data_IF_426862145358
#
_entry.id   IF_426862145358
#
_cell.length_a   1.000
_cell.length_b   1.000
_cell.length_c   1.000
_cell.angle_alpha   90.00
_cell.angle_beta   90.00
_cell.angle_gamma   90.00
#
_symmetry.space_group_name_H-M   'P 1'
#
loop_
_entity.id
_entity.type
_entity.pdbx_description
1 polymer ?
#
# COMPACT_ATOMS: atom_id res chain seq x y z
N UNK A 1 15.40 18.85 30.88
CA UNK A 1 14.65 19.57 29.62
C UNK A 1 13.75 18.35 29.43
N UNK A 2 13.83 16.51 29.74
CA UNK A 2 13.29 15.27 29.28
C UNK A 2 11.71 15.61 30.26
N UNK A 3 11.54 15.84 30.93
CA UNK A 3 10.48 16.09 32.53
C UNK A 3 9.32 16.46 31.76
N UNK A 4 9.51 17.41 31.24
CA UNK A 4 8.12 17.94 30.77
C UNK A 4 7.04 17.58 29.56
N UNK A 5 7.83 16.71 28.93
CA UNK A 5 7.41 16.05 27.65
C UNK A 5 6.64 15.05 27.93
N UNK A 6 6.48 14.33 29.26
CA UNK A 6 5.70 12.90 29.81
C UNK A 6 5.32 13.31 30.27
N UNK A 7 4.34 15.06 30.78
CA UNK A 7 3.32 15.16 31.44
C UNK A 7 2.27 15.48 30.72
N UNK A 8 2.76 16.24 29.26
CA UNK A 8 1.39 16.70 28.05
C UNK A 8 0.89 15.49 27.41
N UNK A 9 1.54 14.32 27.54
CA UNK A 9 1.06 13.11 26.98
C UNK A 9 -0.03 12.28 28.07
N UNK A 10 -0.13 12.50 29.26
CA UNK A 10 -1.11 11.98 30.59
C UNK A 10 -2.65 13.12 30.27
N UNK A 11 -2.64 14.21 29.85
CA UNK A 11 -3.54 14.70 29.75
C UNK A 11 -4.50 14.80 28.54
N UNK A 12 -4.18 13.83 27.84
CA UNK A 12 -5.43 13.73 26.61
C UNK A 12 -6.55 12.63 26.94
N UNK A 13 -6.09 11.77 28.13
CA UNK A 13 -7.06 10.72 28.28
C UNK A 13 -7.62 11.19 29.11
N UNK A 14 -8.05 12.45 29.81
CA UNK A 14 -9.44 12.77 30.55
C UNK A 14 -10.97 12.88 29.40
N UNK A 15 -11.83 12.17 30.21
CA UNK A 15 -12.53 11.22 29.07
C UNK A 15 -13.29 11.94 28.17
N UNK A 16 -13.62 10.99 27.15
CA UNK A 16 -15.24 11.23 26.38
C UNK A 16 -16.13 11.14 27.55
N UNK A 17 -16.05 10.28 27.91
CA UNK A 17 -17.35 9.64 29.04
C UNK A 17 -17.27 10.26 30.03
N UNK A 18 -16.67 11.41 30.54
CA UNK A 18 -17.35 12.59 31.31
C UNK A 18 -18.71 13.26 30.93
N UNK A 19 -18.51 13.84 29.60
CA UNK A 19 -20.25 14.31 29.75
C UNK A 19 -21.61 13.23 29.54
N UNK A 20 -20.97 11.93 29.34
CA UNK A 20 -22.15 10.75 29.04
C UNK A 20 -22.51 10.39 30.65
N UNK A 21 -21.54 11.03 31.38
CA UNK A 21 -21.87 10.12 33.04
C UNK A 21 -22.41 10.96 33.74
N UNK A 22 -22.16 12.61 33.61
CA UNK A 22 -23.08 13.23 33.89
C UNK A 22 -24.69 13.60 33.32
N UNK A 23 -24.81 13.27 32.21
CA UNK A 23 -26.18 13.45 31.57
C UNK A 23 -26.76 11.95 32.28
N UNK A 24 -26.29 10.93 31.95
CA UNK A 24 -26.58 9.44 32.69
C UNK A 24 -27.26 9.89 34.43
N UNK A 25 -26.50 10.60 34.88
CA UNK A 25 -26.67 11.05 36.34
C UNK A 25 -27.81 12.03 36.25
N UNK A 26 -28.23 13.42 35.82
CA UNK A 26 -28.82 13.96 35.69
C UNK A 26 -30.28 13.76 35.13
N UNK A 27 -30.12 13.13 33.93
CA UNK A 27 -31.03 12.86 33.44
C UNK A 27 -32.10 11.67 33.40
N UNK A 28 -31.12 10.27 32.89
CA UNK A 28 -31.70 8.58 33.49
C UNK A 28 -31.67 8.25 34.48
N UNK A 29 -31.25 8.54 35.56
CA UNK A 29 -31.24 7.91 36.89
C UNK A 29 -32.90 8.21 37.49
N UNK A 30 -33.23 9.73 37.24
CA UNK A 30 -34.26 10.23 37.97
C UNK A 30 -35.55 9.29 37.19
N UNK A 31 -35.52 9.66 36.10
CA UNK A 31 -36.63 8.71 35.41
C UNK A 31 -36.66 7.20 35.68
N UNK A 32 -35.58 6.30 35.67
CA UNK A 32 -35.36 4.84 36.22
C UNK A 32 -35.68 4.70 37.55
N UNK A 33 -35.57 5.59 38.34
CA UNK A 33 -36.03 5.30 39.45
C UNK A 33 -37.65 5.72 40.09
N UNK A 34 -38.44 6.26 38.96
CA UNK A 34 -39.95 6.85 39.20
C UNK A 34 -40.24 5.53 38.31
N UNK A 35 -39.76 4.32 37.59
CA UNK A 35 -40.73 2.99 37.18
C UNK A 35 -40.80 1.94 37.94
N UNK A 36 -41.31 0.93 38.02
CA UNK A 36 -42.41 0.16 39.35
C UNK A 36 -40.97 -1.24 38.89
N UNK A 37 -41.04 -1.86 39.77
CA UNK A 37 -39.80 -2.93 39.99
C UNK A 37 -39.92 -3.61 39.11
N UNK A 38 -40.94 -4.13 37.91
CA UNK A 38 -41.00 -5.13 37.19
C UNK A 38 -40.62 -4.09 35.88
N UNK A 39 -41.22 -3.02 35.84
CA UNK A 39 -40.42 -1.95 34.64
C UNK A 39 -38.46 -2.07 34.59
N UNK A 40 -38.57 -1.80 35.56
CA UNK A 40 -37.29 -1.71 35.99
C UNK A 40 -36.25 -2.84 35.68
N UNK A 41 -36.47 -3.99 35.86
CA UNK A 41 -36.15 -5.56 35.41
C UNK A 41 -35.81 -5.50 33.81
N UNK A 42 -37.03 -5.23 33.62
CA UNK A 42 -37.19 -5.11 31.89
C UNK A 42 -35.96 -4.39 31.02
N UNK A 43 -35.74 -3.06 31.70
CA UNK A 43 -35.31 -1.80 30.87
C UNK A 43 -33.25 -2.61 31.81
N UNK A 44 -33.67 -3.46 32.88
CA UNK A 44 -31.86 -3.69 32.89
C UNK A 44 -31.77 -4.73 31.96
N UNK A 45 -32.37 -5.77 31.45
CA UNK A 45 -32.31 -6.90 30.80
C UNK A 45 -31.92 -6.43 29.37
N UNK A 46 -32.71 -5.47 28.91
CA UNK A 46 -32.76 -4.98 27.84
C UNK A 46 -31.30 -4.13 27.43
N UNK A 47 -31.14 -3.22 28.88
CA UNK A 47 -29.73 -2.58 28.80
C UNK A 47 -28.67 -3.66 28.74
N UNK A 48 -28.50 -4.83 29.28
CA UNK A 48 -27.72 -6.04 28.55
C UNK A 48 -27.89 -6.85 27.77
N UNK A 49 -28.64 -6.96 27.11
CA UNK A 49 -29.21 -7.24 25.65
C UNK A 49 -28.55 -6.65 24.53
N UNK A 50 -28.95 -4.81 24.69
CA UNK A 50 -28.24 -4.23 23.50
C UNK A 50 -26.95 -4.24 23.52
N UNK A 51 -25.87 -3.85 24.30
CA UNK A 51 -24.67 -4.30 23.60
C UNK A 51 -24.29 -5.87 23.18
N UNK A 52 -24.79 -6.80 23.56
CA UNK A 52 -24.69 -8.17 23.02
C UNK A 52 -25.18 -8.19 21.24
N UNK A 53 -26.48 -7.30 21.51
CA UNK A 53 -27.04 -7.57 19.76
C UNK A 53 -25.84 -6.24 19.11
N UNK A 54 -25.77 -5.38 19.34
CA UNK A 54 -24.33 -3.99 18.86
C UNK A 54 -23.65 -4.96 18.50
N UNK A 55 -22.83 -5.76 19.68
CA UNK A 55 -21.66 -6.91 19.45
C UNK A 55 -21.66 -7.59 18.07
N UNK A 56 -22.86 -8.77 17.67
CA UNK A 56 -23.06 -8.93 16.55
C UNK A 56 -23.26 -8.10 15.72
N UNK A 57 -24.33 -7.15 15.45
CA UNK A 57 -24.18 -6.82 14.12
C UNK A 57 -23.04 -5.90 13.77
N UNK A 58 -22.27 -5.33 14.65
CA UNK A 58 -21.10 -4.48 14.17
C UNK A 58 -19.85 -5.50 13.75
N UNK A 59 -19.87 -6.85 14.08
CA UNK A 59 -18.77 -7.89 14.37
C UNK A 59 -18.84 -8.77 13.11
N UNK A 60 -19.88 -9.39 13.05
CA UNK A 60 -20.77 -10.67 12.21
C UNK A 60 -21.04 -10.08 11.14
N UNK A 61 -21.84 -9.15 10.87
CA UNK A 61 -22.57 -8.84 9.61
C UNK A 61 -21.46 -8.21 8.48
N UNK A 62 -20.27 -7.28 9.03
CA UNK A 62 -19.85 -6.60 7.96
C UNK A 62 -17.90 -8.17 7.44
N UNK A 63 -18.05 -8.95 8.84
CA UNK A 63 -17.31 -10.33 8.63
C UNK A 63 -18.01 -11.40 7.17
N UNK A 64 -19.08 -11.61 6.83
CA UNK A 64 -20.08 -12.06 6.19
C UNK A 64 -20.14 -11.42 5.09
N UNK A 65 -20.21 -10.21 5.14
CA UNK A 65 -20.44 -9.21 3.32
C UNK A 65 -18.72 -9.39 2.67
N UNK A 66 -17.61 -9.18 3.73
CA UNK A 66 -16.52 -9.28 3.38
C UNK A 66 -16.37 -10.71 2.54
N UNK A 67 -16.63 -11.95 2.89
CA UNK A 67 -16.56 -13.57 2.72
C UNK A 67 -17.41 -13.18 1.36
N UNK A 68 -18.22 -12.62 1.38
CA UNK A 68 -18.92 -12.50 -0.23
C UNK A 68 -18.57 -11.59 -1.23
N UNK A 69 -17.84 -10.48 -0.82
CA UNK A 69 -17.14 -9.82 -1.83
C UNK A 69 -15.98 -11.08 -2.19
N UNK A 70 -14.79 -11.31 -1.09
CA UNK A 70 -13.88 -12.01 -1.59
C UNK A 70 -14.50 -13.87 -2.48
N UNK A 71 -15.16 -14.24 -1.99
CA UNK A 71 -15.84 -15.28 -3.18
C UNK A 71 -16.00 -14.31 -5.04
N UNK A 72 -16.76 -13.40 -4.63
CA UNK A 72 -17.29 -13.06 -5.92
C UNK A 72 -16.04 -11.99 -6.61
N UNK A 73 -15.15 -11.62 -5.96
CA UNK A 73 -13.41 -11.49 -6.62
C UNK A 73 -12.45 -12.30 -7.22
N UNK A 74 -12.67 -13.38 -6.47
CA UNK A 74 -11.62 -14.66 -7.07
C UNK A 74 -12.93 -15.39 -8.07
N UNK A 75 -13.92 -15.47 -8.22
CA UNK A 75 -14.88 -15.59 -9.27
C UNK A 75 -14.35 -15.37 -10.61
N UNK A 76 -14.97 -13.70 -10.48
CA UNK A 76 -13.94 -13.10 -11.09
C UNK A 76 -12.65 -12.71 -11.86
N UNK A 77 -11.85 -13.16 -10.71
CA UNK A 77 -10.00 -13.09 -11.39
C UNK A 77 -9.89 -14.74 -11.89
N UNK A 78 -10.75 -15.90 -11.50
CA UNK A 78 -10.64 -16.98 -12.40
C UNK A 78 -11.32 -16.94 -13.84
N UNK A 79 -12.39 -16.14 -13.91
CA UNK A 79 -12.59 -16.35 -15.65
C UNK A 79 -11.57 -15.38 -16.18
N UNK A 80 -10.83 -14.10 -15.40
CA UNK A 80 -9.57 -13.23 -16.43
C UNK A 80 -8.76 -14.40 -16.38
N UNK A 81 -8.32 -15.31 -15.51
CA UNK A 81 -7.46 -16.12 -15.88
C UNK A 81 -7.03 -17.08 -17.18
N UNK A 82 -8.84 -17.69 -17.23
CA UNK A 82 -9.14 -18.49 -18.07
C UNK A 82 -8.88 -17.88 -19.29
N UNK A 83 -9.15 -16.75 -19.84
CA UNK A 83 -9.34 -15.40 -20.68
C UNK A 83 -7.92 -15.02 -21.24
N UNK A 84 -7.01 -15.42 -20.13
CA UNK A 84 -5.51 -15.11 -20.66
C UNK A 84 -4.97 -16.38 -20.89
N UNK A 85 -5.56 -17.58 -20.22
CA UNK A 85 -4.76 -18.73 -21.13
C UNK A 85 -5.26 -19.12 -22.33
N UNK A 86 -6.55 -18.98 -22.55
CA UNK A 86 -6.73 -19.07 -24.13
C UNK A 86 -5.99 -17.95 -25.15
N UNK A 87 -5.97 -16.71 -24.40
CA UNK A 87 -4.87 -15.48 -25.01
C UNK A 87 -3.92 -16.25 -25.40
N UNK A 88 -3.02 -16.83 -24.03
CA UNK A 88 -1.73 -17.28 -23.88
C UNK A 88 -1.29 -18.63 -25.54
N UNK A 89 -2.43 -19.09 -25.15
CA UNK A 89 -2.34 -20.60 -25.92
C UNK A 89 -2.71 -20.43 -27.26
N UNK A 90 -3.63 -19.20 -27.65
CA UNK A 90 -3.44 -18.74 -29.39
C UNK A 90 -2.34 -17.87 -29.91
N UNK A 91 -1.51 -17.56 -28.86
CA UNK A 91 -0.63 -16.79 -29.25
C UNK A 91 0.51 -17.35 -29.41
N UNK A 92 0.72 -18.33 -28.65
CA UNK A 92 1.37 -19.62 -28.74
C UNK A 92 1.59 -20.26 -30.17
N UNK A 93 0.38 -20.92 -30.75
CA UNK A 93 -0.08 -21.69 -31.76
C UNK A 93 0.06 -20.56 -32.82
N UNK A 94 -0.42 -19.30 -33.18
CA UNK A 94 -0.21 -18.67 -34.04
C UNK A 94 1.34 -18.17 -34.06
N UNK A 95 2.38 -18.91 -33.32
CA UNK A 95 3.88 -18.69 -34.11
C UNK A 95 4.15 -17.40 -33.59
N UNK A 96 3.52 -16.48 -32.51
CA UNK A 96 4.16 -15.53 -31.54
C UNK A 96 5.15 -15.83 -30.67
N UNK A 97 5.40 -16.89 -30.29
CA UNK A 97 6.30 -17.15 -29.43
C UNK A 97 7.42 -17.37 -29.73
N UNK A 98 7.91 -15.67 -30.27
CA UNK A 98 9.52 -15.58 -29.92
C UNK A 98 8.97 -14.36 -28.98
N UNK A 99 9.62 -14.51 -27.57
CA UNK A 99 9.56 -13.78 -26.45
C UNK A 99 8.36 -12.70 -26.33
N UNK A 100 7.49 -12.89 -25.90
CA UNK A 100 6.45 -11.92 -25.32
C UNK A 100 6.97 -12.31 -23.90
N UNK A 101 7.97 -11.49 -23.02
CA UNK A 101 8.14 -11.55 -21.96
C UNK A 101 7.35 -10.56 -22.00
N UNK A 102 6.54 -10.49 -20.43
CA UNK A 102 5.99 -8.77 -20.04
C UNK A 102 7.05 -8.35 -19.87
N UNK A 103 6.71 -6.71 -20.31
CA UNK A 103 7.68 -5.70 -20.65
C UNK A 103 8.50 -5.29 -19.45
N UNK A 104 8.71 -6.35 -19.28
CA UNK A 104 9.84 -6.15 -17.57
C UNK A 104 10.39 -5.14 -17.32
N UNK A 105 10.55 -4.12 -16.32
CA UNK A 105 11.05 -2.71 -16.13
C UNK A 105 12.66 -2.86 -16.42
N UNK A 106 12.81 -4.19 -16.14
CA UNK A 106 14.48 -4.35 -16.07
C UNK A 106 14.85 -4.33 -17.54
N UNK A 107 13.98 -5.35 -18.21
CA UNK A 107 14.57 -5.36 -19.75
C UNK A 107 14.02 -3.69 -20.67
N UNK A 108 13.45 -3.19 -20.02
CA UNK A 108 13.19 -1.40 -20.29
C UNK A 108 14.33 -0.68 -20.15
N UNK A 109 14.61 -0.56 -19.10
CA UNK A 109 15.48 -0.11 -17.94
C UNK A 109 17.63 -0.69 -18.56
N UNK A 110 17.68 -1.74 -19.19
CA UNK A 110 18.58 -2.23 -19.90
C UNK A 110 18.38 -1.64 -21.27
N UNK A 111 17.50 -1.43 -21.87
CA UNK A 111 17.28 -1.02 -23.16
C UNK A 111 18.19 0.46 -23.82
N UNK A 112 17.66 0.90 -22.16
CA UNK A 112 17.51 2.45 -22.63
C UNK A 112 18.94 3.01 -21.78
N UNK A 113 19.54 1.68 -20.98
CA UNK A 113 21.00 2.15 -20.43
C UNK A 113 21.95 2.32 -21.72
N UNK A 114 21.50 0.74 -22.64
CA UNK A 114 22.82 1.08 -24.08
C UNK A 114 22.16 1.78 -24.72
N UNK A 115 21.20 2.56 -24.81
CA UNK A 115 20.78 3.67 -25.92
C UNK A 115 21.52 5.14 -25.06
N UNK A 116 21.54 4.94 -23.76
CA UNK A 116 22.20 6.46 -23.07
C UNK A 116 23.37 6.06 -22.91
N UNK A 117 24.09 4.72 -23.55
CA UNK A 117 25.52 5.05 -23.17
C UNK A 117 25.78 4.63 -21.69
N UNK A 118 24.90 4.21 -20.47
CA UNK A 118 25.38 4.13 -19.44
C UNK A 118 25.51 2.35 -18.71
N UNK A 119 24.91 1.52 -19.64
CA UNK A 119 24.99 -0.03 -19.44
C UNK A 119 26.03 -0.37 -18.73
N UNK A 120 27.54 0.10 -19.46
CA UNK A 120 29.18 -0.04 -19.57
C UNK A 120 29.33 0.47 -17.19
N UNK A 121 28.69 1.54 -17.35
CA UNK A 121 28.75 1.92 -15.79
C UNK A 121 28.07 1.20 -14.55
N UNK A 122 27.18 0.58 -15.27
CA UNK A 122 25.86 -0.81 -14.10
C UNK A 122 26.46 -0.96 -13.30
N UNK A 123 27.48 -0.93 -11.99
CA UNK A 123 27.86 -2.11 -11.46
C UNK A 123 27.14 -3.08 -10.78
N UNK A 124 25.19 -2.59 -10.58
CA UNK A 124 24.42 -3.46 -9.65
C UNK A 124 22.97 -3.27 -10.44
N UNK A 125 22.28 -3.93 -10.54
CA UNK A 125 20.54 -4.15 -10.86
C UNK A 125 19.64 -5.13 -10.32
N UNK A 126 19.27 -4.62 -9.10
CA UNK A 126 18.48 -5.66 -8.18
C UNK A 126 16.95 -5.58 -8.23
N UNK A 127 15.85 -6.30 -8.50
CA UNK A 127 14.37 -6.13 -8.35
C UNK A 127 14.29 -5.90 -6.64
N UNK A 128 13.72 -4.60 -6.80
CA UNK A 128 13.42 -4.21 -5.44
C UNK A 128 11.19 -4.76 -5.23
N UNK A 129 11.51 -6.00 -5.42
CA UNK A 129 10.10 -6.44 -4.39
C UNK A 129 9.82 -6.40 -3.09
N UNK A 130 8.40 -4.78 -3.05
CA UNK A 130 8.22 -5.14 -1.80
C UNK A 130 6.63 -6.03 -1.81
N UNK A 131 6.80 -6.51 -0.10
CA UNK A 131 5.85 -7.53 -0.17
C UNK A 131 4.69 -6.74 -0.45
N UNK A 132 3.58 -6.99 -1.25
CA UNK A 132 2.35 -6.43 -1.21
C UNK A 132 1.97 -5.35 -2.17
N UNK A 133 3.47 -4.99 -3.26
CA UNK A 133 3.58 -4.06 -3.86
C UNK A 133 2.93 -4.88 -5.56
N UNK A 134 1.87 -4.50 -6.27
CA UNK A 134 2.02 -4.94 -7.78
C UNK A 134 2.93 -3.92 -8.48
N UNK A 135 3.25 -3.36 -7.90
CA UNK A 135 4.23 -2.46 -8.83
C UNK A 135 5.74 -2.75 -9.07
N UNK A 136 6.74 -3.46 -10.35
CA UNK A 136 7.95 -3.39 -9.90
C UNK A 136 8.78 -2.79 -10.28
N UNK A 137 9.42 -2.68 -9.05
CA UNK A 137 10.71 -1.43 -8.49
C UNK A 137 12.37 -2.52 -8.85
N UNK A 138 12.79 -1.36 -9.51
CA UNK A 138 14.05 -1.35 -10.36
C UNK A 138 15.31 -0.41 -9.12
N UNK A 139 16.36 -1.32 -8.40
CA UNK A 139 17.53 -0.66 -7.88
C UNK A 139 18.10 -0.61 -8.97
N UNK A 140 19.04 0.46 -9.39
CA UNK A 140 20.34 0.54 -10.26
C UNK A 140 21.26 1.14 -9.54
N UNK A 141 22.47 0.58 -9.73
CA UNK A 141 23.46 1.41 -8.96
C UNK A 141 24.97 1.36 -10.06
N UNK A 142 25.13 2.74 -10.21
CA UNK A 142 26.26 3.10 -11.28
C UNK A 142 27.42 3.72 -10.96
N UNK A 143 28.64 3.12 -11.02
CA UNK A 143 30.07 3.95 -10.70
C UNK A 143 30.69 4.62 -11.57
N UNK A 144 31.37 5.82 -11.52
CA UNK A 144 32.18 6.42 -12.65
C UNK A 144 31.70 7.13 -13.82
N UNK A 145 30.40 6.78 -13.71
CA UNK A 145 29.93 7.22 -15.13
C UNK A 145 29.58 9.17 -15.18
N UNK A 146 29.82 9.33 -16.37
CA UNK A 146 29.94 10.81 -17.26
C UNK A 146 28.71 11.32 -16.75
N UNK A 147 28.57 12.17 -15.94
CA UNK A 147 27.40 13.46 -15.85
C UNK A 147 26.29 13.53 -16.19
N UNK A 148 26.72 14.00 -18.11
CA UNK A 148 26.04 14.06 -19.46
C UNK A 148 25.28 13.09 -19.64
N UNK A 149 25.92 10.88 -19.07
CA UNK A 149 25.38 10.04 -19.80
C UNK A 149 24.19 10.00 -18.97
N UNK A 150 24.28 10.02 -17.60
CA UNK A 150 23.29 10.00 -16.73
C UNK A 150 22.22 10.97 -16.89
N UNK A 151 22.62 11.80 -17.12
CA UNK A 151 21.50 13.60 -17.24
C UNK A 151 20.33 12.98 -19.13
N UNK A 152 21.60 12.10 -19.99
CA UNK A 152 20.53 11.64 -20.64
C UNK A 152 19.74 10.29 -20.54
N UNK A 153 20.06 9.67 -20.01
CA UNK A 153 19.50 8.33 -19.29
C UNK A 153 18.65 8.36 -18.50
N UNK A 154 18.44 9.57 -17.69
CA UNK A 154 17.16 10.41 -16.84
C UNK A 154 16.25 10.56 -17.57
N UNK A 155 16.73 11.24 -18.87
CA UNK A 155 15.54 11.52 -20.01
C UNK A 155 15.16 10.93 -20.65
N UNK A 156 15.76 9.80 -21.14
CA UNK A 156 15.17 8.73 -21.98
C UNK A 156 14.14 7.65 -20.82
N UNK A 157 15.03 7.37 -19.56
CA UNK A 157 14.01 7.64 -18.99
C UNK A 157 12.21 8.17 -18.62
N UNK A 158 12.23 8.94 -18.76
CA UNK A 158 11.24 10.25 -18.90
C UNK A 158 10.19 9.50 -19.75
N UNK A 159 11.19 10.14 -20.79
CA UNK A 159 10.64 9.66 -22.13
C UNK A 159 9.41 8.72 -22.71
N UNK A 160 10.34 7.24 -21.75
CA UNK A 160 9.84 5.76 -21.84
C UNK A 160 8.61 6.24 -20.80
N UNK A 161 7.89 7.09 -19.97
CA UNK A 161 7.21 6.85 -19.01
C UNK A 161 7.53 6.36 -17.47
N UNK A 162 8.53 5.57 -17.23
CA UNK A 162 9.23 5.29 -16.20
C UNK A 162 9.39 6.07 -15.23
N UNK A 163 8.45 5.64 -13.97
CA UNK A 163 8.73 6.13 -12.67
C UNK A 163 10.24 6.54 -11.90
N UNK A 164 10.95 7.62 -11.61
CA UNK A 164 12.22 7.29 -10.98
C UNK A 164 11.56 8.05 -9.52
N UNK A 165 11.58 7.07 -9.27
CA UNK A 165 11.08 7.39 -7.72
C UNK A 165 11.81 8.12 -7.17
N UNK A 166 13.48 7.52 -6.86
CA UNK A 166 14.60 8.02 -5.99
C UNK A 166 15.86 7.97 -6.98
N UNK A 167 16.78 9.31 -6.94
CA UNK A 167 18.02 8.65 -7.44
C UNK A 167 19.23 9.58 -6.14
N UNK A 168 20.14 9.08 -5.67
CA UNK A 168 21.62 9.66 -5.70
C UNK A 168 22.74 9.80 -6.11
N UNK A 169 23.37 11.12 -6.70
CA UNK A 169 24.44 11.07 -7.25
C UNK A 169 25.41 12.15 -6.26
N UNK A 170 26.81 11.01 -6.26
CA UNK A 170 27.97 11.62 -5.80
C UNK A 170 28.52 11.66 -6.43
N UNK A 171 29.98 13.07 -6.26
CA UNK A 171 31.11 13.16 -6.86
C UNK A 171 31.93 11.30 -6.98
N UNK A 172 32.19 11.51 -8.28
CA UNK A 172 33.23 9.74 -8.26
C UNK A 172 34.25 10.80 -8.40
N UNK A 173 35.39 9.62 -8.72
CA UNK A 173 36.91 10.12 -8.24
C UNK A 173 37.72 10.85 -9.31
N UNK A 174 36.66 11.57 -10.47
CA UNK A 174 37.47 12.44 -11.69
C UNK A 174 36.19 13.43 -12.08
N UNK A 175 37.12 14.14 -12.35
CA UNK A 175 36.13 15.41 -12.78
C UNK A 175 35.02 15.19 -13.77
N UNK A 176 33.98 15.57 -13.98
CA UNK A 176 32.62 14.74 -14.64
C UNK A 176 32.57 13.56 -14.61
N UNK A 177 33.21 12.35 -13.84
CA UNK A 177 32.37 11.29 -13.51
C UNK A 177 31.56 11.30 -11.65
N UNK A 178 30.74 10.15 -11.90
CA UNK A 178 29.68 10.55 -10.50
C UNK A 178 29.24 8.86 -10.73
N UNK A 179 29.17 8.59 -9.50
CA UNK A 179 28.50 7.74 -8.54
C UNK A 179 27.05 8.20 -8.59
N UNK A 180 26.19 7.13 -9.07
CA UNK A 180 24.20 7.36 -8.84
C UNK A 180 23.85 5.91 -8.38
N UNK A 181 22.93 6.44 -7.76
CA UNK A 181 22.11 4.98 -7.16
C UNK A 181 20.31 5.48 -7.64
N UNK A 182 19.50 5.00 -8.35
CA UNK A 182 18.16 5.31 -8.68
C UNK A 182 17.62 3.88 -8.18
N UNK A 183 16.10 4.48 -7.70
CA UNK A 183 15.46 3.55 -7.96
C UNK A 183 14.11 3.96 -9.05
N UNK A 184 13.45 3.03 -9.90
CA UNK A 184 13.13 3.16 -11.02
C UNK A 184 12.02 2.06 -10.93
N UNK A 185 10.34 2.51 -11.12
CA UNK A 185 9.48 1.40 -11.36
C UNK A 185 8.76 2.05 -12.77
N UNK A 186 7.82 1.32 -12.67
CA UNK A 186 6.95 1.05 -13.79
C UNK A 186 5.72 2.43 -13.41
N UNK A 187 5.46 3.34 -14.24
CA UNK A 187 4.26 4.00 -13.80
C UNK A 187 3.00 3.52 -13.39
#
# INVERSE_FOLDING_TARGET
MIASLHQHMLRITEPLWAPVRVWLQTEIAPHYQQLESREQRLVLAAACLLPVLLLVFLVILPMQDRQHELRQSVAALALKAAEAEHLAHRLIASGGAKNVQPVNVLSAVERIARESHVRQYMTRIRPQNSPGSKDQQLMVQLKDAPYQDIVRFMNALAQAKMALNSMKIQAGESAGLVHAQALIGSQ
#
